data_IF_759957061085
#
_entry.id   IF_759957061085
#
_cell.length_a   1.000
_cell.length_b   1.000
_cell.length_c   1.000
_cell.angle_alpha   90.00
_cell.angle_beta   90.00
_cell.angle_gamma   90.00
#
_symmetry.space_group_name_H-M   'P 1'
#
loop_
_entity.id
_entity.type
_entity.pdbx_description
1 polymer ?
#
# COMPACT_ATOMS: atom_id res chain seq x y z
N UNK A 1 1.84 5.41 -7.13
CA UNK A 1 2.96 5.71 -6.78
C UNK A 1 2.91 5.86 -5.25
N UNK A 2 2.14 6.36 -4.42
CA UNK A 2 1.79 6.60 -3.21
C UNK A 2 1.51 4.91 -2.55
N UNK A 3 0.84 3.97 -2.86
CA UNK A 3 0.67 2.86 -2.47
C UNK A 3 2.00 1.95 -2.47
N UNK A 4 2.69 2.59 -3.72
CA UNK A 4 3.85 1.50 -4.23
C UNK A 4 4.79 2.01 -2.81
N UNK A 5 5.07 3.07 -2.66
CA UNK A 5 6.25 3.77 -1.87
C UNK A 5 5.57 2.81 -0.49
N UNK A 6 4.49 3.17 0.33
CA UNK A 6 4.25 3.10 1.46
C UNK A 6 4.25 1.45 1.35
N UNK A 7 3.45 0.80 0.92
CA UNK A 7 3.56 -0.64 1.25
C UNK A 7 4.60 -1.59 0.71
N UNK A 8 5.52 -1.36 -0.57
CA UNK A 8 7.28 -1.85 -0.67
C UNK A 8 7.86 -1.51 0.30
N UNK A 9 8.16 -0.04 0.40
CA UNK A 9 8.96 0.37 1.23
C UNK A 9 8.75 -0.02 2.79
N UNK A 10 7.72 0.67 3.11
CA UNK A 10 7.23 0.53 4.74
C UNK A 10 7.04 -0.92 5.09
N UNK A 11 6.25 -2.11 4.07
CA UNK A 11 6.61 -3.60 4.05
C UNK A 11 7.78 -3.98 4.32
N UNK A 12 8.82 -3.21 3.68
CA UNK A 12 10.33 -3.71 3.68
C UNK A 12 10.97 -3.69 4.73
N UNK A 13 11.12 -2.54 5.16
CA UNK A 13 11.32 -1.52 6.49
C UNK A 13 10.54 -2.24 7.85
N UNK A 14 9.38 -2.74 8.05
CA UNK A 14 8.74 -3.39 9.05
C UNK A 14 9.08 -4.92 9.08
N UNK A 15 9.26 -5.34 7.81
CA UNK A 15 10.64 -6.82 7.90
C UNK A 15 11.62 -6.79 8.49
N UNK A 16 12.29 -6.14 8.34
CA UNK A 16 14.11 -5.81 8.50
C UNK A 16 13.91 -6.00 10.11
N UNK A 17 12.81 -4.71 10.57
CA UNK A 17 12.80 -4.45 11.75
C UNK A 17 12.15 -5.62 12.63
N UNK A 18 11.05 -6.35 12.22
CA UNK A 18 10.45 -7.58 12.69
C UNK A 18 11.27 -8.75 12.55
N UNK A 19 12.64 -8.89 11.59
CA UNK A 19 13.68 -9.91 11.77
C UNK A 19 14.74 -9.96 12.49
N UNK A 20 14.83 -8.71 13.36
CA UNK A 20 15.68 -8.93 14.42
C UNK A 20 14.75 -8.54 15.61
N UNK A 21 13.62 -8.91 15.41
CA UNK A 21 12.98 -9.03 17.18
C UNK A 21 13.21 -10.62 17.02
N UNK A 22 13.34 -11.05 18.94
CA UNK A 22 13.62 -12.53 19.28
C UNK A 22 12.43 -12.76 19.79
N UNK A 23 12.43 -11.98 20.54
CA UNK A 23 11.12 -12.18 21.70
C UNK A 23 9.98 -11.91 21.31
N UNK A 24 8.81 -12.15 21.08
CA UNK A 24 7.20 -11.32 21.03
C UNK A 24 6.72 -11.23 18.85
N UNK A 25 7.64 -11.44 18.19
CA UNK A 25 8.08 -11.17 17.02
C UNK A 25 6.76 -11.62 16.38
N UNK A 26 6.24 -12.87 16.79
CA UNK A 26 4.52 -13.53 16.51
C UNK A 26 3.46 -12.76 16.60
N UNK A 27 3.54 -11.87 17.64
CA UNK A 27 2.54 -11.06 18.09
C UNK A 27 2.60 -10.01 17.51
N UNK A 28 3.74 -9.01 16.87
CA UNK A 28 3.69 -8.05 16.45
C UNK A 28 3.36 -8.51 14.91
N UNK A 29 3.87 -9.38 14.17
CA UNK A 29 3.47 -9.67 13.33
C UNK A 29 1.50 -10.17 13.15
N UNK A 30 0.94 -10.38 13.76
CA UNK A 30 -0.10 -10.65 13.89
C UNK A 30 -1.10 -9.32 14.34
N UNK A 31 -0.62 -8.51 15.09
CA UNK A 31 -0.98 -7.10 14.95
C UNK A 31 -0.82 -6.44 14.32
N UNK A 32 0.20 -6.28 13.37
CA UNK A 32 0.33 -5.97 11.60
C UNK A 32 -0.65 -6.11 10.53
N UNK A 33 -0.79 -7.25 11.06
CA UNK A 33 -1.64 -8.06 10.03
C UNK A 33 -3.19 -8.47 10.25
N UNK A 34 -3.24 -7.86 11.13
CA UNK A 34 -5.20 -7.71 11.62
C UNK A 34 -5.48 -6.79 10.45
N UNK A 35 -4.94 -5.29 10.37
CA UNK A 35 -5.70 -4.69 9.28
C UNK A 35 -6.03 -5.51 8.24
N UNK A 36 -5.25 -6.52 7.39
CA UNK A 36 -5.70 -7.40 6.52
C UNK A 36 -6.94 -7.85 6.53
N UNK A 37 -6.97 -8.65 7.79
CA UNK A 37 -7.89 -9.62 7.82
C UNK A 37 -9.33 -8.92 7.78
N UNK A 38 -9.48 -7.87 8.34
CA UNK A 38 -10.70 -6.37 8.54
C UNK A 38 -11.29 -6.33 7.36
N UNK A 39 -12.61 -6.07 6.93
CA UNK A 39 -13.10 -5.74 6.45
C UNK A 39 -12.75 -4.78 5.81
N UNK A 40 -12.99 -4.04 3.90
CA UNK A 40 -12.31 -2.60 3.72
C UNK A 40 -13.71 -1.89 4.34
N UNK A 41 -14.79 -2.40 4.23
CA UNK A 41 -15.92 -1.11 4.82
C UNK A 41 -15.73 -1.00 6.07
N UNK A 42 -15.09 -1.91 7.20
CA UNK A 42 -14.94 -1.53 8.23
C UNK A 42 -13.64 -0.77 8.55
N UNK A 43 -12.63 -0.79 8.28
CA UNK A 43 -11.50 0.41 7.66
C UNK A 43 -12.03 1.61 7.62
N UNK A 44 -12.84 1.68 6.49
CA UNK A 44 -13.13 3.08 5.73
C UNK A 44 -14.11 3.41 6.82
N UNK A 45 -15.16 2.65 7.38
CA UNK A 45 -15.96 3.52 8.59
C UNK A 45 -15.36 4.03 9.63
N UNK A 46 -14.18 2.99 9.85
CA UNK A 46 -13.15 3.68 11.28
C UNK A 46 -12.25 5.02 10.98
N UNK A 47 -11.53 4.90 9.82
CA UNK A 47 -10.60 6.12 9.09
C UNK A 47 -11.88 6.85 8.72
N UNK A 48 -13.27 7.01 8.25
CA UNK A 48 -14.26 7.89 8.57
C UNK A 48 -14.32 8.64 9.68
N UNK A 49 -14.51 8.08 10.55
CA UNK A 49 -14.12 8.73 12.14
C UNK A 49 -12.87 9.55 12.69
N UNK A 50 -12.48 8.65 12.43
CA UNK A 50 -11.01 9.33 12.85
C UNK A 50 -10.69 10.65 12.17
N UNK A 51 -10.70 10.66 10.78
CA UNK A 51 -10.60 11.93 9.99
C UNK A 51 -11.80 12.78 9.89
N UNK A 52 -12.81 12.73 11.09
CA UNK A 52 -13.96 13.31 10.68
C UNK A 52 -14.15 15.06 11.63
N UNK A 53 -14.46 15.35 10.92
CA UNK A 53 -14.31 17.11 11.37
C UNK A 53 -15.83 17.56 12.08
N UNK A 54 -17.29 16.89 11.97
CA UNK A 54 -18.31 17.00 12.81
C UNK A 54 -18.66 15.45 12.87
N UNK A 55 -19.03 15.01 14.34
CA UNK A 55 -18.06 15.29 15.60
C UNK A 55 -16.77 15.02 15.46
N UNK A 56 -15.49 15.77 16.15
CA UNK A 56 -14.50 16.03 15.83
C UNK A 56 -13.09 14.54 15.82
N UNK A 57 -12.99 13.90 14.87
CA UNK A 57 -12.70 12.62 15.15
C UNK A 57 -10.90 12.74 15.84
N UNK A 58 -10.55 11.46 16.66
CA UNK A 58 -9.50 12.05 16.84
C UNK A 58 -8.20 12.19 16.37
N UNK A 59 -7.85 12.58 15.56
CA UNK A 59 -6.32 13.07 14.56
C UNK A 59 -6.54 14.80 14.16
N UNK A 60 -8.22 14.98 14.25
CA UNK A 60 -8.23 16.03 14.46
C UNK A 60 -7.89 17.00 15.76
N UNK A 61 -8.42 16.17 16.53
CA UNK A 61 -8.24 16.18 18.39
C UNK A 61 -6.86 16.81 18.62
N UNK A 62 -5.89 15.54 18.33
CA UNK A 62 -4.74 15.36 18.50
C UNK A 62 -4.25 16.81 17.65
N UNK A 63 -4.19 17.30 16.77
CA UNK A 63 -3.74 18.05 15.82
C UNK A 63 -3.95 19.62 16.59
N UNK A 64 -5.45 19.56 17.27
CA UNK A 64 -5.85 20.98 17.99
C UNK A 64 -5.00 20.99 19.22
N UNK A 65 -4.51 19.96 20.01
CA UNK A 65 -4.03 19.77 21.28
C UNK A 65 -2.27 20.62 21.07
N UNK A 66 -1.68 19.78 19.39
CA UNK A 66 -0.55 20.24 19.24
C UNK A 66 -0.12 21.86 19.26
N UNK A 67 -1.43 21.97 18.26
CA UNK A 67 -1.32 23.51 17.53
C UNK A 67 -2.71 24.09 17.66
N UNK A 68 -2.99 24.90 18.60
CA UNK A 68 -4.90 25.13 18.73
C UNK A 68 -5.35 26.05 17.49
N UNK A 69 -4.23 26.90 16.86
CA UNK A 69 -4.41 28.09 15.45
C UNK A 69 -4.80 26.95 14.43
N UNK A 70 -4.64 25.93 14.63
CA UNK A 70 -4.63 24.83 13.14
C UNK A 70 -6.37 24.72 12.89
N UNK A 71 -6.58 25.25 12.18
CA UNK A 71 -7.96 25.17 11.67
C UNK A 71 -8.55 23.83 11.74
N UNK A 72 -9.92 22.75 12.11
CA UNK A 72 -10.04 21.45 11.30
C UNK A 72 -9.50 21.14 10.29
N UNK A 73 -9.08 20.21 9.29
CA UNK A 73 -8.87 19.59 8.40
C UNK A 73 -9.68 18.88 7.99
N UNK A 74 -10.11 19.16 6.78
CA UNK A 74 -11.10 18.51 6.24
C UNK A 74 -10.46 17.20 5.09
N UNK A 75 -10.13 15.98 5.41
CA UNK A 75 -9.72 15.28 5.04
C UNK A 75 -9.99 14.25 4.18
N UNK A 76 -11.35 14.70 4.06
CA UNK A 76 -11.85 12.86 3.13
C UNK A 76 -12.56 14.37 2.24
N UNK A 77 -13.08 15.55 2.41
CA UNK A 77 -13.97 16.45 1.32
C UNK A 77 -13.11 17.35 0.88
N UNK A 78 -11.79 17.50 1.13
CA UNK A 78 -10.68 18.76 0.64
C UNK A 78 -10.47 18.04 -0.51
N UNK A 79 -10.42 18.44 -1.56
CA UNK A 79 -10.20 18.21 -3.06
C UNK A 79 -8.69 17.92 -3.39
N UNK A 80 -7.62 18.55 -2.64
CA UNK A 80 -6.35 18.73 -2.66
C UNK A 80 -5.65 17.35 -2.47
N UNK A 81 -5.94 16.99 -0.97
CA UNK A 81 -5.63 15.64 -0.09
C UNK A 81 -6.94 14.53 -0.26
N UNK A 82 -7.95 14.48 -0.66
CA UNK A 82 -9.13 13.24 -0.34
C UNK A 82 -8.34 12.12 -1.00
N UNK A 83 -7.69 12.49 -2.46
CA UNK A 83 -6.97 10.68 -3.06
C UNK A 83 -5.53 10.78 -2.30
N UNK A 84 -5.32 11.38 -1.44
CA UNK A 84 -3.92 10.96 -1.42
C UNK A 84 -4.53 10.23 -0.03
N UNK A 85 -5.41 10.49 1.13
CA UNK A 85 -6.16 10.16 2.31
C UNK A 85 -6.26 8.69 1.95
N UNK A 86 -7.16 8.82 1.21
CA UNK A 86 -7.73 7.16 0.26
C UNK A 86 -6.61 6.32 0.04
N UNK A 87 -5.88 6.71 -0.65
CA UNK A 87 -4.36 6.15 -1.06
C UNK A 87 -3.79 5.24 0.85
N UNK A 88 -3.09 6.33 1.32
CA UNK A 88 -3.10 6.19 2.39
C UNK A 88 -3.79 5.19 3.50
N UNK A 89 -5.31 5.37 3.53
CA UNK A 89 -6.18 3.82 4.43
C UNK A 89 -5.81 2.73 3.32
N UNK A 90 -5.78 2.50 1.94
CA UNK A 90 -5.61 1.54 1.81
C UNK A 90 -3.99 0.97 1.77
N UNK A 91 -3.04 1.56 1.75
CA UNK A 91 -1.87 1.34 1.85
C UNK A 91 -1.35 0.89 3.41
N UNK A 92 -2.15 1.67 4.09
CA UNK A 92 -2.34 1.12 5.94
C UNK A 92 -2.99 -0.52 5.12
N UNK A 93 -3.86 -0.54 5.16
CA UNK A 93 -4.83 -1.83 5.43
C UNK A 93 -3.86 -3.26 4.82
N UNK A 94 -3.10 -2.64 3.57
CA UNK A 94 -1.99 -4.22 3.35
C UNK A 94 -0.63 -3.75 3.82
N UNK A 95 -0.60 -3.05 4.41
CA UNK A 95 1.00 -2.88 4.85
C UNK A 95 1.28 -4.15 5.75
N UNK A 96 0.52 -4.82 6.42
CA UNK A 96 1.35 -5.93 6.81
C UNK A 96 1.25 -7.42 5.91
N UNK A 97 0.51 -7.21 5.06
CA UNK A 97 0.29 -8.29 3.90
C UNK A 97 2.16 -8.26 3.17
N UNK A 98 2.48 -6.85 2.90
CA UNK A 98 3.91 -6.98 2.28
C UNK A 98 5.06 -6.96 3.24
N UNK A 99 4.78 -7.24 4.42
CA UNK A 99 5.79 -7.03 5.53
C UNK A 99 5.80 -8.60 5.58
N UNK A 100 4.69 -9.28 6.11
CA UNK A 100 4.49 -10.75 5.92
C UNK A 100 6.12 -11.50 5.24
N UNK A 101 5.25 -11.08 3.55
CA UNK A 101 5.89 -11.61 2.32
C UNK A 101 7.52 -11.12 2.82
N UNK A 102 7.70 -10.26 3.00
CA UNK A 102 9.69 -9.28 2.97
C UNK A 102 10.00 -10.19 3.93
N UNK A 103 9.15 -10.53 5.27
CA UNK A 103 9.97 -10.90 5.89
C UNK A 103 9.83 -12.63 6.30
N UNK A 104 9.21 -13.46 5.17
CA UNK A 104 9.32 -14.63 5.09
C UNK A 104 10.71 -14.77 3.60
N UNK A 105 10.72 -13.72 2.75
CA UNK A 105 11.85 -13.97 2.20
C UNK A 105 12.93 -13.58 2.47
N UNK A 106 13.07 -12.43 3.81
CA UNK A 106 14.54 -12.45 4.69
C UNK A 106 14.97 -13.59 5.54
N UNK A 107 14.24 -13.92 5.82
CA UNK A 107 14.25 -15.33 6.57
C UNK A 107 14.49 -16.39 5.65
N UNK A 108 14.83 -16.69 4.81
CA UNK A 108 15.02 -17.75 3.52
C UNK A 108 16.44 -17.79 3.15
N UNK A 109 16.89 -16.16 3.37
CA UNK A 109 18.66 -15.89 3.27
C UNK A 109 19.27 -16.63 3.82
N UNK A 110 20.35 -17.87 2.87
CA UNK A 110 21.07 -18.76 3.59
C UNK A 110 21.75 -17.52 4.91
N UNK A 111 21.61 -18.11 5.99
CA UNK A 111 22.46 -17.57 7.14
C UNK A 111 24.27 -17.00 6.86
N UNK A 112 24.23 -18.20 6.25
CA UNK A 112 25.97 -18.40 5.75
C UNK A 112 26.31 -17.32 5.33
N UNK A 113 25.58 -16.50 4.23
CA UNK A 113 25.74 -15.41 3.84
C UNK A 113 25.90 -14.10 4.31
N UNK A 114 25.37 -14.43 5.40
CA UNK A 114 25.06 -12.82 6.56
C UNK A 114 26.33 -13.33 7.46
N UNK A 115 26.58 -14.80 7.99
CA UNK A 115 27.54 -14.39 8.25
C UNK A 115 29.11 -14.38 7.93
N UNK A 116 28.95 -14.99 6.64
CA UNK A 116 30.52 -14.47 6.06
C UNK A 116 30.38 -12.65 6.00
N UNK A 117 29.52 -12.13 5.54
CA UNK A 117 29.49 -10.40 5.46
C UNK A 117 29.98 -10.07 7.23
N UNK A 118 29.42 -10.59 8.25
CA UNK A 118 30.07 -10.04 9.30
C UNK A 118 31.63 -10.62 9.43
N UNK A 119 32.05 -11.78 9.26
CA UNK A 119 33.21 -11.64 9.12
C UNK A 119 34.06 -10.83 8.45
N UNK A 120 33.75 -10.67 7.40
CA UNK A 120 34.53 -9.28 6.19
C UNK A 120 34.31 -8.06 6.91
N UNK A 121 33.46 -7.85 8.01
CA UNK A 121 33.74 -6.69 8.88
C UNK A 121 32.49 -5.70 8.51
N UNK A 122 31.71 -6.01 7.92
CA UNK A 122 30.41 -5.32 8.13
C UNK A 122 29.49 -4.99 9.57
N UNK A 123 28.94 -4.27 9.20
CA UNK A 123 27.99 -4.04 10.29
C UNK A 123 26.50 -4.80 9.66
N UNK A 124 25.64 -4.50 10.85
CA UNK A 124 24.52 -5.26 10.32
C UNK A 124 23.32 -4.99 9.52
N UNK A 125 23.53 -3.45 9.18
CA UNK A 125 22.80 -2.45 8.22
C UNK A 125 23.56 -3.18 7.06
N UNK A 126 24.78 -2.96 6.80
CA UNK A 126 25.41 -3.54 5.76
C UNK A 126 25.20 -4.87 4.70
N UNK A 127 25.23 -5.44 6.34
CA UNK A 127 24.68 -7.28 6.02
C UNK A 127 23.23 -7.00 5.14
N UNK A 128 22.38 -6.30 5.91
CA UNK A 128 20.77 -6.36 5.09
C UNK A 128 21.02 -5.23 4.04
N UNK A 129 21.50 -4.54 3.91
CA UNK A 129 21.69 -3.25 2.22
C UNK A 129 22.50 -4.14 1.35
N UNK A 130 23.42 -4.94 1.36
CA UNK A 130 24.65 -5.28 0.72
C UNK A 130 24.38 -6.86 0.60
N UNK A 131 23.79 -7.59 1.10
CA UNK A 131 23.67 -9.21 1.18
C UNK A 131 22.18 -9.79 0.91
N UNK A 132 21.37 -9.33 2.11
CA UNK A 132 20.06 -9.47 1.96
C UNK A 132 18.92 -8.95 1.31
N UNK A 133 18.81 -7.76 1.20
CA UNK A 133 17.97 -6.82 0.03
C UNK A 133 18.57 -7.46 -1.31
N UNK A 134 19.95 -7.47 -1.99
CA UNK A 134 19.88 -8.07 -3.08
C UNK A 134 19.35 -9.02 -3.14
N UNK A 135 19.67 -10.15 -2.69
CA UNK A 135 19.20 -11.69 -2.53
C UNK A 135 17.90 -11.83 -2.68
N UNK A 136 17.01 -10.99 -1.95
CA UNK A 136 15.62 -11.18 -2.08
C UNK A 136 15.33 -10.14 -3.20
N UNK A 137 16.11 -9.20 -3.96
CA UNK A 137 15.47 -8.24 -4.82
C UNK A 137 14.42 -9.04 -5.89
N UNK A 138 14.16 -10.44 -6.42
CA UNK A 138 13.53 -10.67 -7.32
C UNK A 138 11.90 -10.86 -6.66
N UNK A 139 11.91 -11.18 -5.15
CA UNK A 139 10.69 -10.94 -4.64
C UNK A 139 10.45 -9.59 -4.31
N UNK A 140 11.24 -8.59 -4.08
CA UNK A 140 10.85 -6.93 -3.81
C UNK A 140 10.41 -6.62 -5.46
N UNK A 141 10.92 -7.23 -6.53
CA UNK A 141 10.31 -6.81 -8.20
C UNK A 141 8.95 -7.35 -8.11
N UNK A 142 8.48 -8.73 -7.74
CA UNK A 142 7.26 -9.19 -7.82
C UNK A 142 6.18 -8.28 -7.13
N UNK A 143 6.47 -7.85 -6.04
CA UNK A 143 5.80 -7.30 -4.87
C UNK A 143 5.57 -5.70 -5.43
N UNK A 144 6.50 -5.22 -6.19
CA UNK A 144 6.16 -3.82 -6.83
C UNK A 144 5.47 -4.08 -7.81
N UNK A 145 4.87 -5.33 -8.82
CA UNK A 145 4.24 -5.54 -9.89
C UNK A 145 3.30 -5.57 -9.23
N UNK A 146 3.10 -6.35 -7.89
CA UNK A 146 1.84 -6.76 -7.47
C UNK A 146 0.85 -5.25 -7.05
N UNK A 147 1.67 -4.34 -6.62
CA UNK A 147 0.85 -3.49 -5.74
C UNK A 147 1.10 -2.46 -6.70
N UNK A 148 1.62 -2.19 -8.18
CA UNK A 148 1.38 -1.54 -8.77
C UNK A 148 -0.15 -2.05 -9.59
N UNK A 149 -0.23 -3.22 -9.88
CA UNK A 149 -1.56 -3.83 -10.25
C UNK A 149 -2.72 -3.66 -9.97
N UNK A 150 -2.49 -3.74 -8.21
CA UNK A 150 -3.45 -3.69 -7.55
C UNK A 150 -3.91 -2.04 -7.37
N UNK A 151 -2.99 -1.44 -7.37
CA UNK A 151 -3.95 0.16 -7.13
C UNK A 151 -3.94 0.98 -8.56
N UNK A 152 -3.61 0.42 -9.85
CA UNK A 152 -4.70 0.16 -11.09
C UNK A 152 -5.85 -0.04 -11.12
N UNK A 153 -6.31 -1.11 -10.19
CA UNK A 153 -7.37 -2.03 -10.32
C UNK A 153 -8.13 -1.31 -8.88
N UNK A 154 -7.75 -0.58 -8.15
CA UNK A 154 -8.37 -0.06 -6.70
C UNK A 154 -9.62 0.38 -7.03
N UNK A 155 -10.44 0.09 -6.12
CA UNK A 155 -11.93 0.76 -6.37
C UNK A 155 -12.52 1.06 -4.81
N UNK A 156 -12.42 -0.29 -4.00
CA UNK A 156 -13.16 0.00 -2.83
C UNK A 156 -12.96 1.55 -1.81
N UNK A 157 -11.47 1.54 -1.79
CA UNK A 157 -11.04 2.87 -0.70
C UNK A 157 -12.03 3.87 -1.08
N UNK A 158 -11.55 4.50 -2.74
CA UNK A 158 -12.33 5.73 -3.49
C UNK A 158 -13.80 5.98 -3.69
N UNK A 159 -13.93 4.84 -3.34
CA UNK A 159 -15.94 4.43 -3.19
C UNK A 159 -16.24 4.41 -2.49
N UNK A 160 -15.60 3.79 -1.01
CA UNK A 160 -16.15 3.39 0.33
C UNK A 160 -15.70 5.24 1.23
N UNK A 161 -14.86 5.46 1.03
CA UNK A 161 -14.36 6.68 1.40
C UNK A 161 -15.04 8.00 1.31
N UNK A 162 -15.00 8.52 -0.16
CA UNK A 162 -15.43 10.00 -0.71
C UNK A 162 -16.20 9.61 -1.92
N UNK A 163 -16.56 8.59 -2.37
CA UNK A 163 -17.79 8.08 -3.83
C UNK A 163 -16.86 8.85 -4.99
N UNK A 164 -15.35 8.96 -4.91
CA UNK A 164 -14.38 9.42 -5.53
C UNK A 164 -14.52 11.20 -5.96
N UNK A 165 -15.19 11.72 -5.09
CA UNK A 165 -15.30 12.98 -4.80
C UNK A 165 -14.01 13.78 -3.77
N UNK A 166 -14.13 15.01 -3.24
CA UNK A 166 -14.85 16.01 -4.07
C UNK A 166 -14.77 15.85 -5.28
N UNK A 167 -16.02 16.48 -6.09
CA UNK A 167 -15.85 17.40 -7.50
C UNK A 167 -14.68 16.60 -8.57
N UNK A 168 -14.47 14.92 -8.10
CA UNK A 168 -14.04 13.74 -8.86
C UNK A 168 -12.53 13.68 -8.60
N UNK A 169 -12.24 14.46 -7.53
CA UNK A 169 -10.56 14.83 -6.58
C UNK A 169 -10.16 13.67 -6.76
N UNK A 170 -10.97 12.44 -5.82
CA UNK A 170 -10.53 10.99 -5.78
C UNK A 170 -10.94 9.73 -6.73
N UNK A 171 -11.70 10.64 -7.61
CA UNK A 171 -12.14 9.40 -8.50
C UNK A 171 -10.87 8.62 -9.49
N UNK A 172 -11.14 7.35 -9.26
CA UNK A 172 -10.52 6.39 -9.88
C UNK A 172 -10.90 5.86 -11.51
N UNK A 173 -9.97 5.03 -12.56
CA UNK A 173 -10.80 4.67 -13.27
C UNK A 173 -11.74 3.86 -13.18
N UNK A 174 -11.49 2.82 -12.38
CA UNK A 174 -12.66 1.93 -11.46
C UNK A 174 -13.65 2.61 -11.16
N UNK A 175 -13.75 3.80 -10.10
CA UNK A 175 -15.05 4.10 -9.99
C UNK A 175 -15.55 4.90 -10.81
N UNK A 176 -15.35 5.58 -12.20
CA UNK A 176 -15.58 6.09 -12.94
C UNK A 176 -16.62 4.88 -13.86
N UNK A 177 -15.86 4.12 -14.44
CA UNK A 177 -16.26 2.79 -14.85
C UNK A 177 -17.54 2.18 -13.98
N UNK A 178 -17.52 1.96 -12.81
CA UNK A 178 -18.37 1.85 -12.18
C UNK A 178 -19.55 2.76 -12.16
N UNK A 179 -19.41 4.14 -11.81
CA UNK A 179 -20.65 5.08 -12.52
C UNK A 179 -21.55 5.27 -13.52
N UNK A 180 -20.82 4.83 -14.71
CA UNK A 180 -21.20 4.82 -16.23
C UNK A 180 -22.08 3.50 -16.01
N UNK A 181 -21.66 2.33 -15.53
CA UNK A 181 -22.49 0.70 -15.68
C UNK A 181 -23.56 0.81 -14.74
N UNK A 182 -23.32 1.64 -13.96
CA UNK A 182 -24.33 1.07 -12.55
C UNK A 182 -24.74 1.84 -12.22
N UNK A 183 -24.49 3.34 -12.19
CA UNK A 183 -25.54 4.88 -11.75
C UNK A 183 -25.91 5.53 -12.71
N UNK A 184 -25.03 5.27 -13.60
CA UNK A 184 -25.76 5.86 -14.97
C UNK A 184 -26.12 5.01 -16.01
N UNK A 185 -26.32 3.79 -16.16
CA UNK A 185 -26.90 2.36 -16.64
C UNK A 185 -26.17 2.22 -18.28
N UNK A 186 -25.16 2.85 -18.06
CA UNK A 186 -24.35 2.48 -19.69
C UNK A 186 -23.77 1.32 -19.39
N UNK A 187 -23.76 0.28 -19.60
CA UNK A 187 -23.21 -0.99 -19.91
C UNK A 187 -22.40 -1.00 -20.77
N UNK A 188 -22.45 -0.79 -21.79
CA UNK A 188 -21.70 -0.72 -23.19
C UNK A 188 -20.35 0.17 -22.74
N UNK A 189 -20.97 1.32 -22.04
CA UNK A 189 -19.57 2.05 -22.18
C UNK A 189 -18.70 1.97 -20.95
N UNK A 190 -19.40 1.46 -20.08
CA UNK A 190 -18.71 0.95 -18.73
C UNK A 190 -18.10 -0.33 -18.94
N UNK A 191 -18.58 -1.34 -19.84
CA UNK A 191 -17.56 -2.46 -20.35
C UNK A 191 -16.24 -1.93 -21.20
N UNK A 192 -16.52 -0.84 -22.22
CA UNK A 192 -15.74 -0.35 -22.68
C UNK A 192 -14.55 0.01 -21.72
N UNK A 193 -14.61 1.15 -21.02
CA UNK A 193 -13.67 1.51 -19.77
C UNK A 193 -13.27 0.27 -18.73
N UNK A 194 -13.68 -1.29 -18.45
CA UNK A 194 -13.14 -1.81 -18.00
C UNK A 194 -12.32 -2.72 -18.97
N UNK A 195 -12.63 -3.10 -20.17
CA UNK A 195 -11.57 -3.47 -20.83
C UNK A 195 -10.32 -2.47 -21.17
N UNK A 196 -10.55 -1.30 -21.23
CA UNK A 196 -9.04 -0.04 -21.15
C UNK A 196 -8.33 -0.33 -19.93
N UNK A 197 -9.15 -0.94 -18.65
CA UNK A 197 -8.48 -0.84 -17.25
C UNK A 197 -7.69 -2.33 -17.39
N UNK A 198 -8.00 -3.13 -18.11
CA UNK A 198 -7.48 -4.48 -18.18
C UNK A 198 -5.64 -4.11 -19.29
N UNK A 199 -6.36 -3.51 -20.20
CA UNK A 199 -5.41 -3.29 -21.47
C UNK A 199 -3.83 -2.49 -20.78
N UNK A 200 -4.08 -1.54 -19.86
CA UNK A 200 -3.47 -0.39 -19.31
C UNK A 200 -2.66 -1.45 -18.20
N UNK A 201 -3.30 -2.34 -17.37
CA UNK A 201 -2.79 -3.33 -16.55
C UNK A 201 -2.01 -3.86 -17.08
N UNK A 202 -2.05 -4.80 -18.04
CA UNK A 202 -1.49 -5.55 -19.12
C UNK A 202 -0.25 -4.57 -19.39
N UNK A 203 -0.15 -3.77 -20.45
CA UNK A 203 0.75 -2.59 -20.71
C UNK A 203 1.84 -2.33 -19.73
N UNK A 204 1.55 -1.96 -18.33
CA UNK A 204 2.02 -1.70 -17.46
C UNK A 204 2.92 -2.99 -16.83
N UNK A 205 2.33 -3.80 -16.25
CA UNK A 205 2.90 -5.51 -16.25
C UNK A 205 4.01 -5.44 -17.54
N UNK A 206 3.68 -5.62 -18.48
CA UNK A 206 4.86 -6.20 -19.46
C UNK A 206 5.82 -5.48 -19.45
N UNK A 207 5.39 -3.56 -19.78
CA UNK A 207 6.74 -2.61 -19.50
C UNK A 207 7.36 -2.89 -18.00
N UNK A 208 6.56 -3.13 -17.30
CA UNK A 208 7.36 -3.25 -15.57
C UNK A 208 8.57 -4.50 -15.95
N UNK A 209 8.22 -5.60 -15.92
CA UNK A 209 8.95 -6.69 -16.55
C UNK A 209 10.18 -6.66 -17.47
N UNK A 210 9.72 -6.14 -18.30
CA UNK A 210 10.82 -5.08 -19.31
C UNK A 210 11.98 -5.18 -18.69
N UNK A 211 11.53 -3.46 -18.20
CA UNK A 211 12.54 -2.36 -17.26
C UNK A 211 13.47 -3.04 -15.68
N UNK A 212 12.80 -4.29 -15.56
CA UNK A 212 13.56 -5.16 -14.61
C UNK A 212 14.02 -6.40 -14.42
N UNK A 213 14.66 -6.87 -15.74
CA UNK A 213 15.53 -7.88 -16.08
C UNK A 213 14.51 -8.89 -15.88
N UNK A 214 13.49 -9.02 -15.86
CA UNK A 214 12.58 -10.30 -16.54
C UNK A 214 12.94 -10.68 -17.43
N UNK A 215 14.02 -11.11 -18.09
CA UNK A 215 13.81 -11.72 -19.40
C UNK A 215 15.07 -12.54 -19.74
N UNK A 216 15.58 -12.91 -18.72
CA UNK A 216 17.24 -13.38 -18.97
C UNK A 216 17.47 -14.86 -17.58
N UNK A 217 15.97 -15.74 -17.79
CA UNK A 217 16.20 -17.03 -17.70
C UNK A 217 15.70 -17.98 -18.70
N UNK A 218 15.92 -18.11 -19.85
CA UNK A 218 16.41 -19.18 -20.64
C UNK A 218 17.66 -19.81 -20.97
#
# INVERSE_FOLDING_TARGET
>A
MINVAIQVFGGLLFAILLSRIKKGRVALQTLYYIPVVISSVAICQIFTKLLSVTPTGIVNQVLSFIDPSLKLMEWISNPQISLYVTAFVEAYKYLGLYMVIFYAALIGVPDELGEAALIDGASTWQEYLYVRIPYIKPVIIANCLLVLNGSLRSFEFSYLLTHGGPGNASELMTTYMYKQAFSSMKYGYGSSVAIMIVIICMVVGMLFRKFTGGGDDE
#
